data_IF_209126169907
#
_entry.id   IF_209126169907
#
_cell.length_a   1.000
_cell.length_b   1.000
_cell.length_c   1.000
_cell.angle_alpha   90.00
_cell.angle_beta   90.00
_cell.angle_gamma   90.00
#
_symmetry.space_group_name_H-M   'P 1'
#
loop_
_entity.id
_entity.type
_entity.pdbx_description
1 polymer ?
#
# COMPACT_ATOMS: atom_id res chain seq x y z
N UNK A 1 6.26 -28.18 -12.69
CA UNK A 1 6.24 -27.23 -13.87
C UNK A 1 5.26 -26.85 -14.29
N UNK A 2 5.30 -25.43 -15.24
CA UNK A 2 4.00 -24.80 -14.92
C UNK A 2 3.39 -25.00 -16.04
N UNK A 3 2.28 -25.19 -16.38
CA UNK A 3 1.42 -25.37 -17.65
C UNK A 3 1.00 -23.82 -18.14
N UNK A 4 1.07 -22.93 -18.85
CA UNK A 4 0.39 -22.19 -19.95
C UNK A 4 -0.40 -21.79 -18.97
N UNK A 5 -1.05 -21.43 -17.36
CA UNK A 5 -2.47 -19.69 -17.63
C UNK A 5 -1.62 -18.47 -17.65
N UNK A 6 -2.06 -18.04 -19.09
CA UNK A 6 -1.75 -16.42 -19.29
C UNK A 6 -2.27 -15.84 -18.09
N UNK A 7 -1.33 -15.00 -17.65
CA UNK A 7 -1.57 -14.10 -16.46
C UNK A 7 -2.05 -12.50 -17.52
N UNK A 8 -3.56 -12.39 -17.13
CA UNK A 8 -4.03 -10.94 -17.57
C UNK A 8 -3.85 -9.20 -16.55
N UNK A 9 -3.96 -10.09 -15.31
CA UNK A 9 -3.97 -9.07 -14.33
C UNK A 9 -2.77 -9.19 -14.03
N UNK A 10 -1.50 -7.46 -13.47
CA UNK A 10 -1.05 -7.34 -12.33
C UNK A 10 -1.22 -6.83 -11.27
N UNK A 11 -1.11 -7.01 -10.04
CA UNK A 11 -1.76 -6.55 -8.74
C UNK A 11 -0.32 -6.19 -8.04
N UNK A 12 -0.58 -4.95 -7.86
CA UNK A 12 0.94 -4.10 -7.05
C UNK A 12 -0.19 -3.71 -5.81
N UNK A 13 0.80 -4.27 -4.61
CA UNK A 13 1.25 -3.43 -3.68
C UNK A 13 1.66 -1.86 -3.52
N UNK A 14 0.94 -1.10 -2.95
CA UNK A 14 1.57 0.37 -2.62
C UNK A 14 2.95 0.61 -1.61
N UNK A 15 2.67 0.70 -0.45
CA UNK A 15 4.10 1.22 0.44
C UNK A 15 4.84 -0.03 0.32
N UNK A 16 6.20 0.41 0.47
CA UNK A 16 7.07 -0.75 0.47
C UNK A 16 7.67 -1.24 -1.45
N UNK A 17 6.35 -1.22 -2.00
CA UNK A 17 6.27 -1.39 -3.04
C UNK A 17 6.44 -0.35 -4.28
N UNK A 18 5.25 0.24 -3.98
CA UNK A 18 5.54 1.84 -5.50
C UNK A 18 6.23 2.78 -4.62
N UNK A 19 5.85 3.07 -3.70
CA UNK A 19 6.24 4.20 -2.57
C UNK A 19 6.89 3.50 -1.39
N UNK A 20 7.68 4.79 -0.80
CA UNK A 20 8.19 4.15 0.35
C UNK A 20 7.55 4.87 1.11
N UNK A 21 8.02 4.42 2.59
CA UNK A 21 7.07 4.82 3.74
C UNK A 21 7.23 6.27 4.36
N UNK A 22 8.25 6.96 3.53
CA UNK A 22 8.45 8.59 4.16
C UNK A 22 7.34 9.63 4.63
N UNK A 23 6.63 9.26 2.97
CA UNK A 23 5.35 10.28 3.47
C UNK A 23 4.47 9.97 4.94
N UNK A 24 3.98 8.60 4.65
CA UNK A 24 2.92 8.31 5.66
C UNK A 24 3.88 8.26 7.10
N UNK A 25 5.19 8.33 7.58
CA UNK A 25 5.83 8.45 8.42
C UNK A 25 5.82 9.83 9.24
N UNK A 26 6.27 10.62 8.12
CA UNK A 26 5.85 12.14 8.42
C UNK A 26 4.09 12.04 8.74
N UNK A 27 3.54 11.97 8.18
CA UNK A 27 2.23 12.34 8.63
C UNK A 27 1.71 12.21 10.14
N UNK A 28 1.85 10.79 10.66
CA UNK A 28 1.85 9.78 11.41
C UNK A 28 2.52 10.29 12.63
N UNK A 29 3.91 10.51 12.61
CA UNK A 29 5.06 10.56 13.63
C UNK A 29 5.68 12.22 13.79
N UNK A 30 5.03 12.63 12.76
CA UNK A 30 5.64 14.24 13.05
C UNK A 30 4.31 14.80 12.72
N UNK A 31 3.39 14.65 11.58
CA UNK A 31 2.60 15.94 11.41
C UNK A 31 1.18 15.63 12.45
N UNK A 32 0.44 14.73 12.94
CA UNK A 32 -0.26 14.70 13.94
C UNK A 32 0.14 14.75 15.50
N UNK A 33 1.53 14.99 15.36
CA UNK A 33 1.90 15.42 17.13
C UNK A 33 2.13 16.61 17.28
N UNK A 34 2.64 17.41 15.79
CA UNK A 34 2.43 18.84 15.84
C UNK A 34 1.59 19.69 16.00
N UNK A 35 0.50 19.30 15.08
CA UNK A 35 -0.77 19.99 15.74
C UNK A 35 -1.08 19.36 16.96
N UNK A 36 -1.15 18.58 17.50
CA UNK A 36 -1.43 18.02 18.89
C UNK A 36 -0.64 18.61 19.81
N UNK A 37 0.76 19.19 19.60
CA UNK A 37 1.56 19.96 20.64
C UNK A 37 1.14 21.13 20.74
N UNK A 38 0.50 21.80 18.92
CA UNK A 38 0.24 23.55 19.28
C UNK A 38 -1.21 23.27 19.77
N UNK A 39 -1.98 22.40 19.40
CA UNK A 39 -3.69 22.84 20.38
C UNK A 39 -3.39 22.77 22.18
N UNK A 40 -2.35 21.66 22.71
CA UNK A 40 -2.42 21.45 23.89
C UNK A 40 -1.56 22.45 24.21
N UNK A 41 -0.51 23.36 24.05
CA UNK A 41 0.49 23.97 24.23
C UNK A 41 1.78 23.23 24.91
N UNK A 42 1.92 21.96 24.33
CA UNK A 42 3.19 21.32 25.15
C UNK A 42 3.76 20.94 24.22
N UNK A 43 5.30 20.67 24.56
CA UNK A 43 6.61 20.47 23.73
C UNK A 43 5.99 19.32 23.27
N UNK A 44 7.03 19.15 21.56
CA UNK A 44 6.71 18.28 20.66
C UNK A 44 7.21 16.89 20.91
N UNK A 45 8.33 16.83 22.25
CA UNK A 45 8.54 15.77 22.15
C UNK A 45 8.06 14.96 23.04
N UNK A 46 6.78 15.44 23.73
CA UNK A 46 5.60 15.13 24.74
C UNK A 46 4.75 14.62 24.22
N UNK A 47 4.27 15.86 22.94
CA UNK A 47 2.89 15.52 21.93
C UNK A 47 3.15 14.24 21.26
N UNK A 48 4.08 13.90 20.94
CA UNK A 48 4.78 12.99 20.15
C UNK A 48 4.63 11.58 21.08
N UNK A 49 5.21 11.66 22.22
CA UNK A 49 4.37 10.45 23.09
C UNK A 49 3.38 10.05 23.46
N UNK A 50 2.74 10.89 23.58
CA UNK A 50 1.29 11.01 23.95
C UNK A 50 0.82 10.52 22.85
N UNK A 51 0.73 10.68 21.43
CA UNK A 51 0.23 10.48 20.38
C UNK A 51 0.50 8.90 19.76
N UNK A 52 1.94 9.06 20.06
CA UNK A 52 2.45 7.21 19.94
C UNK A 52 1.77 6.40 21.16
N UNK A 53 1.55 6.40 22.18
CA UNK A 53 1.38 5.50 23.04
C UNK A 53 -0.65 5.54 22.87
N UNK A 54 -1.43 6.47 21.98
CA UNK A 54 -2.29 5.85 21.87
C UNK A 54 -2.53 5.72 20.66
N UNK A 55 -1.85 5.63 19.55
CA UNK A 55 -1.60 4.29 18.68
C UNK A 55 -1.59 3.35 18.44
N UNK A 56 -0.23 3.06 19.51
CA UNK A 56 -0.32 1.71 20.55
C UNK A 56 -1.05 0.89 21.07
N UNK A 57 -2.40 1.66 21.69
CA UNK A 57 -3.65 1.47 22.42
C UNK A 57 -4.20 0.73 21.66
N UNK A 58 -4.89 1.88 20.68
CA UNK A 58 -5.38 1.29 19.43
C UNK A 58 -5.49 0.32 18.55
N UNK A 59 -4.45 0.14 18.37
CA UNK A 59 -3.18 -0.86 17.57
C UNK A 59 -3.49 -1.33 16.40
N UNK A 60 -2.68 -1.81 15.12
CA UNK A 60 -2.99 -1.67 14.38
C UNK A 60 -3.70 -2.97 13.31
N UNK A 61 -4.57 -3.81 14.79
CA UNK A 61 -5.50 -4.67 14.75
C UNK A 61 -6.92 -4.18 14.17
N UNK A 62 -6.93 -2.80 14.51
CA UNK A 62 -8.34 -1.54 14.51
C UNK A 62 -8.27 -0.73 13.21
N UNK A 63 -9.54 -0.49 12.87
CA UNK A 63 -9.70 0.46 11.17
C UNK A 63 -9.24 1.66 11.89
N UNK A 64 -9.50 2.35 13.06
CA UNK A 64 -9.17 3.02 13.30
C UNK A 64 -7.88 4.24 13.46
N UNK A 65 -6.98 3.02 13.94
CA UNK A 65 -5.69 3.07 13.57
C UNK A 65 -5.24 3.44 12.14
N UNK A 66 -5.85 3.00 11.63
CA UNK A 66 -5.34 3.43 9.97
C UNK A 66 -6.51 5.04 9.72
N UNK A 67 -7.45 5.60 10.11
CA UNK A 67 -8.38 6.39 9.88
C UNK A 67 -7.68 8.12 10.39
N UNK A 68 -6.98 8.61 9.34
CA UNK A 68 -6.84 10.26 9.70
C UNK A 68 -7.49 10.85 10.45
N UNK A 69 -8.88 10.31 10.32
CA UNK A 69 -10.16 10.93 10.16
C UNK A 69 -10.99 10.85 11.97
N UNK A 70 -10.11 9.56 11.97
CA UNK A 70 -10.48 9.62 13.99
C UNK A 70 -9.42 9.68 14.41
N UNK A 71 -8.47 10.08 14.11
CA UNK A 71 -7.31 10.63 14.66
C UNK A 71 -7.30 12.14 15.17
N UNK A 72 -8.29 12.54 13.96
CA UNK A 72 -8.16 13.66 14.08
C UNK A 72 -9.73 14.39 14.99
N UNK A 73 -10.24 13.83 14.97
CA UNK A 73 -11.48 13.15 16.26
C UNK A 73 -11.16 13.59 17.60
N UNK A 74 -10.27 12.12 17.75
CA UNK A 74 -9.84 11.70 18.74
C UNK A 74 -9.20 12.48 19.75
N UNK A 75 -8.10 13.05 19.23
CA UNK A 75 -7.06 14.34 19.63
C UNK A 75 -7.89 16.02 20.10
N UNK A 76 -9.11 15.54 18.74
CA UNK A 76 -9.43 17.42 18.71
C UNK A 76 -8.86 18.43 18.04
N UNK A 77 -7.86 17.71 16.82
CA UNK A 77 -7.09 18.67 16.27
C UNK A 77 -8.56 20.02 15.02
N UNK A 78 -7.32 20.88 15.15
CA UNK A 78 -7.56 21.92 15.00
C UNK A 78 -7.68 22.22 13.15
N UNK A 79 -8.19 22.74 11.76
CA UNK A 79 -8.46 22.24 10.92
C UNK A 79 -8.47 21.02 9.69
N UNK A 80 -8.50 20.77 8.84
CA UNK A 80 -8.83 19.76 8.20
C UNK A 80 -7.80 18.78 8.10
N UNK A 81 -7.84 17.29 7.94
CA UNK A 81 -6.97 16.50 7.54
C UNK A 81 -6.04 16.41 6.18
N UNK A 82 -7.04 16.95 5.43
CA UNK A 82 -6.00 17.20 4.05
C UNK A 82 -5.16 18.13 4.05
N UNK A 83 -5.45 18.90 4.58
CA UNK A 83 -4.41 20.28 4.45
C UNK A 83 -3.02 19.75 4.96
N UNK A 84 -3.04 18.63 6.11
CA UNK A 84 -2.20 18.01 6.89
C UNK A 84 -1.06 17.37 5.69
N UNK A 85 -2.06 15.83 4.83
CA UNK A 85 -1.74 15.65 3.45
C UNK A 85 -0.68 16.22 3.11
N UNK A 86 -1.54 17.30 2.42
CA UNK A 86 -1.22 18.19 1.45
C UNK A 86 0.63 18.67 1.82
N UNK A 87 0.54 19.20 3.22
CA UNK A 87 1.59 19.51 3.52
C UNK A 87 2.86 19.12 3.81
N UNK A 88 2.99 17.29 3.68
CA UNK A 88 3.84 16.70 3.20
C UNK A 88 3.91 15.56 1.94
N UNK A 89 3.63 16.23 1.15
CA UNK A 89 3.41 15.73 -0.54
C UNK A 89 4.81 15.38 -0.87
N UNK A 90 5.47 16.73 -0.73
CA UNK A 90 7.39 16.31 -0.74
C UNK A 90 8.22 15.41 -0.18
N UNK A 91 7.41 14.93 0.67
CA UNK A 91 7.85 13.36 1.25
C UNK A 91 7.55 12.39 0.87
N UNK A 92 6.71 12.06 -0.67
CA UNK A 92 6.15 11.22 -1.12
C UNK A 92 7.51 10.78 -1.71
N UNK A 93 8.22 9.72 -2.36
CA UNK A 93 8.98 9.21 -2.96
C UNK A 93 8.53 7.70 -3.98
N UNK A 94 8.72 7.62 -4.88
CA UNK A 94 8.65 6.48 -5.95
C UNK A 94 9.77 5.66 -6.06
N UNK A 95 9.85 3.93 -5.53
CA UNK A 95 11.04 3.68 -6.45
C UNK A 95 11.31 3.75 -7.40
N UNK A 96 12.91 3.76 -7.89
CA UNK A 96 13.32 3.78 -9.36
C UNK A 96 12.88 2.82 -10.25
N UNK A 97 12.35 1.57 -10.11
CA UNK A 97 12.37 0.50 -10.87
C UNK A 97 10.63 0.83 -11.52
N UNK A 98 10.04 1.55 -10.62
CA UNK A 98 8.58 1.32 -11.04
C UNK A 98 7.87 2.17 -12.10
N UNK A 99 8.57 3.54 -12.26
CA UNK A 99 8.31 4.24 -13.58
C UNK A 99 8.44 3.26 -14.79
N UNK A 100 9.51 3.27 -15.34
CA UNK A 100 9.89 1.97 -15.97
C UNK A 100 9.08 0.84 -15.83
N UNK A 101 8.89 -0.11 -14.92
CA UNK A 101 8.00 -0.93 -14.71
C UNK A 101 6.75 -0.82 -15.17
N UNK A 102 5.93 -0.16 -14.59
CA UNK A 102 4.52 0.40 -14.75
C UNK A 102 4.33 0.61 -16.91
N UNK A 103 5.42 1.40 -16.85
CA UNK A 103 4.68 2.00 -18.33
C UNK A 103 5.44 0.86 -19.45
N UNK A 104 6.48 -0.21 -19.05
CA UNK A 104 6.71 -1.44 -19.70
C UNK A 104 5.14 -2.55 -19.51
N UNK A 105 5.14 -2.70 -18.81
CA UNK A 105 3.30 -3.30 -18.13
C UNK A 105 2.16 -2.84 -19.00
N UNK A 106 2.13 -1.47 -18.68
CA UNK A 106 0.97 -0.80 -19.42
C UNK A 106 0.68 -0.82 -20.88
N UNK A 107 -0.50 -1.16 -21.10
CA UNK A 107 -1.21 -1.37 -22.45
C UNK A 107 -1.06 -3.25 -22.67
N UNK A 108 -0.54 -4.06 -22.28
CA UNK A 108 -0.24 -4.98 -21.87
C UNK A 108 -1.07 -6.26 -21.04
N UNK A 109 -1.03 -5.60 -19.96
CA UNK A 109 -1.73 -6.14 -18.94
C UNK A 109 -2.67 -5.47 -18.31
N UNK A 110 -3.67 -5.65 -17.37
CA UNK A 110 -4.49 -4.77 -16.43
C UNK A 110 -4.15 -4.52 -15.46
N UNK A 111 -3.20 -3.37 -14.98
CA UNK A 111 -2.74 -2.89 -13.79
C UNK A 111 -3.69 -2.58 -12.58
N UNK A 112 -3.88 -3.28 -11.50
CA UNK A 112 -4.38 -2.77 -10.23
C UNK A 112 -3.12 -2.44 -8.90
N UNK A 113 -4.03 -1.97 -8.40
CA UNK A 113 -3.28 -1.25 -6.95
C UNK A 113 -3.98 -1.92 -5.84
N UNK A 114 -3.57 -2.77 -5.19
CA UNK A 114 -4.19 -3.43 -3.88
C UNK A 114 -3.21 -2.39 -2.37
N UNK A 115 -4.00 -2.03 -1.51
CA UNK A 115 -3.31 -1.61 0.03
C UNK A 115 -3.75 -2.07 0.94
N UNK A 116 -3.33 -1.46 1.96
CA UNK A 116 -3.71 -1.50 3.39
C UNK A 116 -3.86 -0.09 4.05
N UNK A 117 -3.33 0.61 3.49
CA UNK A 117 -3.97 2.06 3.97
C UNK A 117 -5.30 3.08 3.02
N UNK A 118 -5.21 3.43 4.44
CA UNK A 118 -6.86 4.81 3.76
C UNK A 118 -6.72 5.09 2.89
N UNK A 119 -7.94 5.31 1.90
CA UNK A 119 -8.64 5.75 0.44
C UNK A 119 -7.54 6.90 0.99
N UNK A 120 -7.41 7.85 1.93
CA UNK A 120 -7.12 9.25 1.76
C UNK A 120 -5.81 9.26 1.88
N UNK A 121 -5.01 8.28 2.14
CA UNK A 121 -3.41 7.94 1.78
C UNK A 121 -2.93 7.81 0.37
N UNK A 122 -3.87 7.04 0.08
CA UNK A 122 -3.63 6.33 -1.56
C UNK A 122 -4.25 7.49 -2.87
N UNK A 123 -4.96 8.32 -2.18
CA UNK A 123 -5.29 9.02 -3.38
C UNK A 123 -4.65 10.25 -3.37
N UNK A 124 -4.18 10.83 -2.07
CA UNK A 124 -2.73 11.87 -2.15
C UNK A 124 -1.61 11.61 -2.78
N UNK A 125 -0.81 9.98 -2.50
CA UNK A 125 0.36 9.39 -2.83
C UNK A 125 0.01 9.24 -4.87
N UNK A 126 -1.39 8.63 -4.99
CA UNK A 126 -1.38 7.97 -6.45
C UNK A 126 -1.29 9.30 -7.37
N UNK A 127 -2.05 10.88 -6.76
CA UNK A 127 -2.43 11.77 -7.49
C UNK A 127 -0.86 12.58 -7.21
N UNK A 128 -0.56 12.44 -6.39
CA UNK A 128 1.57 13.56 -6.55
C UNK A 128 2.21 13.20 -7.11
N UNK A 129 2.29 11.23 -7.18
CA UNK A 129 3.41 10.59 -8.11
C UNK A 129 2.64 10.99 -9.50
N UNK A 130 1.47 10.93 -10.35
CA UNK A 130 0.91 10.71 -11.26
C UNK A 130 1.12 9.21 -11.35
N UNK A 131 1.21 8.37 -10.97
CA UNK A 131 0.80 6.91 -10.93
C UNK A 131 -0.75 6.28 -11.09
N UNK A 132 -1.32 7.27 -10.70
CA UNK A 132 -2.93 7.11 -10.59
C UNK A 132 -3.01 6.25 -12.03
N UNK A 133 -2.83 6.67 -13.09
CA UNK A 133 -2.73 6.38 -14.52
C UNK A 133 -2.56 4.82 -15.05
N UNK A 134 -2.36 4.39 -14.34
CA UNK A 134 -1.63 3.06 -15.08
C UNK A 134 -2.68 2.21 -14.33
N UNK A 135 -3.50 2.36 -13.39
CA UNK A 135 -4.34 1.65 -12.67
C UNK A 135 -5.71 1.75 -13.12
N UNK A 136 -6.40 0.37 -13.55
CA UNK A 136 -7.46 0.18 -13.93
C UNK A 136 -8.48 0.59 -12.31
N UNK A 137 -7.74 -0.17 -11.48
CA UNK A 137 -8.40 -0.33 -10.33
C UNK A 137 -7.65 -0.45 -9.13
N UNK A 138 -8.09 0.54 -8.07
CA UNK A 138 -7.51 1.19 -6.60
C UNK A 138 -8.50 0.45 -5.56
N UNK A 139 -7.79 -0.59 -5.12
CA UNK A 139 -8.48 -0.66 -3.38
C UNK A 139 -7.81 -1.15 -2.64
N UNK A 140 -8.63 -0.34 -1.90
CA UNK A 140 -8.13 -0.13 -0.33
C UNK A 140 -8.44 -1.49 1.07
N UNK A 141 -8.04 -2.03 1.32
CA UNK A 141 -8.29 -2.82 2.44
C UNK A 141 -9.29 -2.22 3.36
N UNK A 142 -8.88 -1.29 4.23
CA UNK A 142 -9.31 -0.42 5.31
C UNK A 142 -10.85 0.26 4.90
N UNK A 143 -10.31 1.13 3.59
CA UNK A 143 -11.76 1.90 3.16
C UNK A 143 -12.38 1.10 2.01
N UNK A 144 -12.47 0.65 1.30
CA UNK A 144 -13.33 -0.42 0.36
C UNK A 144 -14.02 -1.76 1.09
N UNK A 145 -13.00 -2.54 1.99
CA UNK A 145 -13.55 -3.74 2.22
C UNK A 145 -13.81 -3.55 4.08
N UNK A 146 -13.43 -2.28 4.51
CA UNK A 146 -13.54 -2.52 6.37
C UNK A 146 -12.53 -3.77 6.61
N UNK A 147 -11.25 -3.76 5.97
CA UNK A 147 -10.48 -4.74 6.70
C UNK A 147 -8.94 -3.97 6.91
N UNK A 148 -8.48 -4.71 7.81
CA UNK A 148 -7.22 -3.84 8.47
C UNK A 148 -6.15 -4.46 7.66
N UNK A 149 -5.89 -5.46 7.21
CA UNK A 149 -5.03 -6.30 6.30
C UNK A 149 -5.81 -6.96 4.51
N UNK A 150 -4.94 -7.24 4.28
CA UNK A 150 -5.06 -8.08 2.93
C UNK A 150 -5.53 -9.69 3.17
N UNK A 151 -6.54 -9.95 3.55
CA UNK A 151 -6.88 -10.95 4.04
C UNK A 151 -7.44 -12.04 2.80
N UNK A 152 -7.46 -13.45 2.85
CA UNK A 152 -8.18 -14.38 1.53
C UNK A 152 -9.52 -13.75 0.96
N UNK A 153 -10.16 -13.51 1.77
CA UNK A 153 -11.42 -12.67 1.75
C UNK A 153 -11.00 -11.10 0.61
N UNK A 154 -10.33 -10.92 1.48
CA UNK A 154 -10.18 -9.16 0.60
C UNK A 154 -9.52 -10.22 -1.00
N UNK A 155 -8.35 -10.82 -1.17
CA UNK A 155 -8.35 -10.90 -2.60
C UNK A 155 -9.97 -11.83 -3.52
N UNK A 156 -10.14 -12.94 -2.91
CA UNK A 156 -11.48 -13.30 -3.56
C UNK A 156 -12.41 -12.35 -4.15
N UNK A 157 -12.68 -11.61 -2.78
CA UNK A 157 -13.62 -10.19 -3.61
C UNK A 157 -12.81 -9.76 -4.48
N UNK A 158 -11.74 -9.22 -4.86
CA UNK A 158 -11.19 -8.60 -5.93
C UNK A 158 -10.92 -9.94 -7.16
N UNK A 159 -10.90 -10.48 -7.06
CA UNK A 159 -11.14 -11.86 -8.12
C UNK A 159 -12.58 -11.67 -8.43
N UNK A 160 -13.50 -11.68 -7.95
CA UNK A 160 -14.87 -11.43 -8.28
C UNK A 160 -15.26 -10.07 -8.88
N UNK A 161 -15.05 -8.97 -8.20
CA UNK A 161 -14.84 -7.50 -8.80
C UNK A 161 -14.47 -7.11 -10.31
N UNK A 162 -13.14 -8.25 -10.75
CA UNK A 162 -12.43 -8.27 -12.08
C UNK A 162 -12.76 -9.36 -12.83
N UNK A 163 -13.52 -9.99 -12.29
CA UNK A 163 -14.32 -11.20 -12.85
C UNK A 163 -13.24 -12.19 -13.47
N UNK A 164 -12.16 -12.52 -12.60
CA UNK A 164 -10.92 -13.46 -13.30
C UNK A 164 -10.58 -14.11 -12.23
N UNK A 165 -10.14 -15.57 -12.58
CA UNK A 165 -10.09 -16.43 -11.95
C UNK A 165 -8.53 -16.04 -11.16
N UNK A 166 -8.47 -16.59 -9.93
CA UNK A 166 -7.25 -16.39 -9.07
C UNK A 166 -5.44 -16.87 -9.80
N UNK A 167 -5.78 -17.70 -10.68
CA UNK A 167 -4.44 -18.14 -11.58
C UNK A 167 -3.74 -17.45 -12.74
N UNK A 168 -5.01 -16.19 -13.25
CA UNK A 168 -5.03 -15.51 -13.93
C UNK A 168 -4.32 -14.13 -13.26
N UNK A 169 -4.10 -13.51 -12.47
CA UNK A 169 -3.84 -12.80 -11.61
C UNK A 169 -2.23 -12.79 -10.98
N UNK A 170 -1.42 -11.83 -11.48
CA UNK A 170 0.04 -11.55 -10.72
C UNK A 170 -0.12 -10.99 -9.83
N UNK A 171 0.74 -11.13 -8.30
CA UNK A 171 0.57 -10.41 -6.86
C UNK A 171 1.89 -10.12 -7.14
N UNK A 172 2.35 -8.78 -6.44
CA UNK A 172 3.93 -8.26 -6.29
C UNK A 172 3.92 -7.35 -4.95
N UNK A 173 4.26 -7.58 -4.06
CA UNK A 173 4.29 -6.87 -2.97
C UNK A 173 5.46 -7.18 -1.54
N UNK A 174 5.25 -6.49 -0.95
CA UNK A 174 6.81 -6.38 0.19
C UNK A 174 6.50 -6.81 1.66
N UNK A 175 4.94 -7.17 1.30
CA UNK A 175 4.98 -8.20 2.85
C UNK A 175 4.57 -9.74 2.85
N UNK A 176 5.63 -10.87 3.23
CA UNK A 176 5.67 -11.55 3.24
C UNK A 176 3.64 -12.52 3.68
N UNK A 177 3.21 -11.93 4.53
CA UNK A 177 2.17 -12.12 5.00
C UNK A 177 0.68 -12.06 3.70
N UNK A 178 0.98 -10.84 3.73
CA UNK A 178 0.21 -10.21 3.08
C UNK A 178 0.01 -10.02 1.62
N UNK A 179 1.19 -10.06 0.92
CA UNK A 179 1.27 -9.99 -0.29
C UNK A 179 1.85 -11.17 -1.25
N UNK A 180 2.30 -12.38 0.13
CA UNK A 180 2.78 -13.44 -1.22
C UNK A 180 2.08 -14.87 0.09
N UNK A 181 1.93 -15.57 1.27
CA UNK A 181 1.38 -15.95 1.65
C UNK A 181 0.05 -15.91 1.39
N UNK A 182 -0.76 -14.98 1.73
CA UNK A 182 -1.97 -14.65 1.69
C UNK A 182 -3.04 -15.59 0.27
N UNK A 183 -2.62 -14.45 -0.60
CA UNK A 183 -2.92 -14.48 -2.44
C UNK A 183 -2.43 -16.11 -2.74
N UNK A 184 -1.63 -16.59 -2.77
CA UNK A 184 -1.12 -18.44 -3.00
C UNK A 184 -1.94 -18.90 -2.28
N UNK A 185 -2.53 -18.75 -1.25
CA UNK A 185 -3.06 -19.86 -0.52
C UNK A 185 -4.68 -19.93 -1.17
N UNK A 186 -4.86 -18.83 -2.10
CA UNK A 186 -6.23 -18.88 -2.89
C UNK A 186 -5.48 -19.17 -4.39
N UNK A 187 -5.05 -19.44 -4.48
CA UNK A 187 -4.27 -19.78 -6.68
C UNK A 187 -3.85 -18.55 -6.99
N UNK A 188 -3.53 -17.41 -6.27
CA UNK A 188 -2.62 -16.48 -6.88
C UNK A 188 -1.41 -16.53 -7.45
N UNK A 189 -0.85 -15.98 -8.64
CA UNK A 189 0.55 -15.75 -8.23
C UNK A 189 0.97 -14.85 -7.72
N UNK A 190 1.97 -15.00 -6.54
CA UNK A 190 2.36 -14.16 -5.94
C UNK A 190 3.85 -13.73 -5.84
N UNK A 191 4.52 -13.04 -6.03
CA UNK A 191 6.29 -12.59 -5.79
C UNK A 191 6.21 -11.48 -4.82
N UNK A 192 7.15 -12.18 -3.49
CA UNK A 192 8.00 -11.62 -2.58
C UNK A 192 8.56 -10.43 -3.08
N UNK A 193 8.29 -9.27 -2.84
CA UNK A 193 9.39 -8.37 -3.27
C UNK A 193 10.63 -7.73 -2.07
N UNK A 194 11.13 -8.19 -2.31
CA UNK A 194 12.07 -8.08 -1.19
C UNK A 194 13.66 -6.87 -1.60
N UNK A 195 13.35 -5.81 -1.63
CA UNK A 195 14.37 -4.68 -1.53
C UNK A 195 15.36 -4.62 -1.40
N UNK A 196 15.59 -5.15 -0.13
CA UNK A 196 16.81 -5.32 0.75
C UNK A 196 18.06 -6.47 0.27
N UNK A 197 17.25 -7.23 -0.47
CA UNK A 197 18.13 -8.58 -1.51
C UNK A 197 18.81 -9.36 -0.37
N UNK A 198 18.00 -9.29 0.67
CA UNK A 198 18.52 -10.71 2.13
C UNK A 198 18.08 -11.39 1.88
N UNK A 199 16.89 -11.88 0.47
CA UNK A 199 16.55 -13.01 0.74
C UNK A 199 16.46 -13.32 -0.95
N UNK A 200 16.72 -14.72 -1.09
CA UNK A 200 16.34 -15.13 -2.60
C UNK A 200 15.41 -16.34 -2.33
N UNK A 201 14.68 -16.82 -3.89
CA UNK A 201 14.33 -17.72 -4.09
C UNK A 201 13.14 -17.53 -5.47
N UNK A 202 12.95 -18.57 -5.66
CA UNK A 202 12.32 -18.87 -6.75
C UNK A 202 10.85 -17.59 -7.06
N UNK A 203 10.03 -17.22 -5.69
CA UNK A 203 9.02 -16.43 -6.22
C UNK A 203 9.65 -15.27 -5.24
N UNK A 204 10.69 -14.86 -5.47
CA UNK A 204 11.07 -13.66 -4.30
C UNK A 204 11.92 -13.21 -5.72
N UNK A 205 11.56 -11.39 -5.80
CA UNK A 205 12.52 -10.51 -6.66
C UNK A 205 13.13 -9.48 -5.79
N UNK A 206 13.70 -8.44 -5.87
CA UNK A 206 14.14 -7.48 -5.68
C UNK A 206 14.24 -6.40 -6.04
N UNK A 207 13.63 -6.20 -7.61
CA UNK A 207 13.44 -5.07 -8.23
C UNK A 207 12.20 -5.69 -9.08
N UNK A 208 10.99 -4.65 -9.08
CA UNK A 208 10.40 -4.58 -9.80
C UNK A 208 10.51 -4.63 -11.87
N UNK A 209 11.17 -4.25 -11.77
CA UNK A 209 11.92 -4.73 -13.17
C UNK A 209 12.02 -5.84 -13.52
N UNK A 210 12.73 -7.28 -12.72
CA UNK A 210 12.08 -9.16 -12.97
C UNK A 210 11.18 -9.41 -13.40
N UNK A 211 9.79 -8.06 -13.55
CA UNK A 211 8.90 -8.72 -13.82
C UNK A 211 8.47 -9.22 -15.39
N UNK A 212 9.58 -7.68 -16.21
CA UNK A 212 9.60 -8.41 -17.45
C UNK A 212 10.06 -9.71 -17.64
N UNK A 213 11.01 -10.32 -17.18
CA UNK A 213 11.56 -11.18 -17.43
C UNK A 213 10.19 -12.67 -17.55
N UNK A 214 9.97 -12.57 -15.78
CA UNK A 214 8.94 -13.30 -15.42
C UNK A 214 7.79 -13.39 -16.25
N UNK A 215 7.40 -12.58 -16.93
CA UNK A 215 6.15 -12.63 -18.06
C UNK A 215 6.56 -12.40 -19.50
N UNK A 216 7.68 -12.82 -19.51
CA UNK A 216 8.53 -12.97 -21.21
C UNK A 216 8.15 -14.51 -21.13
N UNK A 217 8.35 -15.32 -20.12
CA UNK A 217 8.64 -17.07 -19.35
C UNK A 217 7.66 -17.46 -19.77
N UNK A 218 6.20 -16.81 -19.78
CA UNK A 218 4.98 -17.34 -20.36
C UNK A 218 4.48 -17.06 -21.41
#
# INVERSE_FOLDING_TARGET
MWRGKMIKIISFDMDGTLVDSKFTDWVWLEGIPKLYAEKEKIPFYEAKHIVVEEYLRVGEGAIEWYDIKYWFRFFGLDGHWRDLLESYIDKIRVYEDVHETLQHLDGRFKLILTSNAGREFIDVEMKATGLERFFAYIFSATSDFSLVKKTKHFYEKICEILKAKPDEILHVGDHQEFDYFVPRSIGINAYYLDRSGKESGDFIIQDLRMLKNILSLN
#
